data_IF_573260558801
#
_entry.id   IF_573260558801
#
_cell.length_a   1.000
_cell.length_b   1.000
_cell.length_c   1.000
_cell.angle_alpha   90.00
_cell.angle_beta   90.00
_cell.angle_gamma   90.00
#
_symmetry.space_group_name_H-M   'P 1'
#
loop_
_entity.id
_entity.type
_entity.pdbx_description
1 polymer ?
#
# COMPACT_ATOMS: atom_id res chain seq x y z
N UNK A 1 18.85 7.51 -6.42
CA UNK A 1 18.32 6.08 -6.42
C UNK A 1 17.09 5.58 -7.15
N UNK A 2 16.28 6.21 -7.64
CA UNK A 2 15.27 6.05 -8.11
C UNK A 2 15.70 5.83 -10.20
N UNK A 3 17.52 6.25 -10.43
CA UNK A 3 17.53 6.11 -11.59
C UNK A 3 18.44 4.45 -12.18
N UNK A 4 17.76 3.74 -11.02
CA UNK A 4 18.23 2.12 -11.20
C UNK A 4 17.40 0.79 -11.15
N UNK A 5 16.23 1.49 -10.55
CA UNK A 5 14.70 0.49 -10.42
C UNK A 5 14.21 0.02 -11.89
N UNK A 6 14.72 -1.53 -12.54
CA UNK A 6 13.99 -1.57 -13.85
C UNK A 6 12.44 -1.47 -13.86
N UNK A 7 12.08 -1.32 -14.87
CA UNK A 7 10.19 -1.18 -15.32
C UNK A 7 10.17 -2.82 -14.88
N UNK A 8 10.78 -4.22 -14.78
CA UNK A 8 10.77 -5.22 -14.67
C UNK A 8 9.73 -5.93 -13.20
N UNK A 9 10.02 -4.95 -12.31
CA UNK A 9 9.87 -4.39 -10.52
C UNK A 9 8.34 -4.12 -10.58
N UNK A 10 7.77 -3.71 -11.33
CA UNK A 10 6.71 -2.80 -10.97
C UNK A 10 5.68 -2.79 -12.11
N UNK A 11 6.33 -3.64 -13.41
CA UNK A 11 5.26 -3.68 -14.63
C UNK A 11 4.07 -4.74 -13.87
N UNK A 12 2.69 -4.81 -14.71
CA UNK A 12 1.54 -5.72 -14.45
C UNK A 12 2.26 -6.85 -16.30
N UNK A 13 2.36 -8.18 -15.66
CA UNK A 13 2.96 -9.06 -16.34
C UNK A 13 1.82 -9.51 -17.11
N UNK A 14 0.49 -10.00 -16.32
CA UNK A 14 -0.87 -10.03 -16.97
C UNK A 14 -1.37 -9.36 -17.59
N UNK A 15 -0.93 -9.19 -18.85
CA UNK A 15 -0.98 -7.96 -20.07
C UNK A 15 -2.44 -8.57 -20.49
N UNK A 16 -3.26 -8.09 -21.14
CA UNK A 16 -4.93 -8.07 -21.57
C UNK A 16 -4.57 -7.88 -23.27
N UNK A 17 -4.47 -9.27 -24.10
CA UNK A 17 -4.12 -8.98 -25.53
C UNK A 17 -5.13 -9.51 -26.53
N UNK A 18 -5.07 -8.96 -27.84
CA UNK A 18 -6.30 -9.66 -28.83
C UNK A 18 -4.99 -9.87 -30.22
N UNK A 19 -5.57 -10.24 -31.00
CA UNK A 19 -4.94 -10.56 -32.62
C UNK A 19 -5.08 -9.45 -33.06
N UNK A 20 -4.46 -8.88 -33.90
CA UNK A 20 -5.05 -7.51 -35.14
C UNK A 20 -6.15 -7.98 -36.10
N UNK A 21 -6.26 -9.41 -36.19
CA UNK A 21 -7.82 -9.80 -36.50
C UNK A 21 -9.19 -9.46 -35.79
N UNK A 22 -8.50 -9.49 -34.86
CA UNK A 22 -9.70 -9.34 -33.97
C UNK A 22 -10.83 -8.12 -34.05
N UNK A 23 -12.36 -8.24 -34.05
CA UNK A 23 -13.36 -7.04 -34.02
C UNK A 23 -12.70 -6.15 -32.71
N UNK A 24 -13.24 -4.58 -33.11
CA UNK A 24 -12.88 -3.43 -31.75
C UNK A 24 -14.04 -3.96 -30.85
N UNK A 25 -15.07 -4.66 -31.11
CA UNK A 25 -16.06 -4.57 -29.98
C UNK A 25 -15.39 -5.49 -29.16
N UNK A 26 -14.22 -6.46 -29.17
CA UNK A 26 -14.25 -7.93 -28.59
C UNK A 26 -12.68 -6.88 -27.68
N UNK A 27 -12.16 -5.47 -28.27
CA UNK A 27 -10.80 -5.10 -27.19
C UNK A 27 -12.08 -3.79 -25.91
N UNK A 28 -12.82 -3.74 -26.39
CA UNK A 28 -14.11 -3.01 -25.94
C UNK A 28 -14.48 -4.03 -24.48
N UNK A 29 -14.85 -5.12 -24.64
CA UNK A 29 -15.62 -6.26 -24.10
C UNK A 29 -14.01 -6.22 -22.85
N UNK A 30 -12.96 -7.11 -23.84
CA UNK A 30 -11.84 -7.51 -22.90
C UNK A 30 -11.56 -6.05 -21.40
N UNK A 31 -11.30 -4.60 -22.15
CA UNK A 31 -10.97 -3.82 -21.01
C UNK A 31 -12.84 -3.62 -20.06
N UNK A 32 -13.45 -3.61 -20.57
CA UNK A 32 -14.49 -3.78 -19.31
C UNK A 32 -14.54 -5.27 -18.63
N UNK A 33 -14.31 -6.14 -19.07
CA UNK A 33 -14.20 -7.42 -18.14
C UNK A 33 -13.18 -7.86 -17.54
N UNK A 34 -11.75 -7.23 -17.96
CA UNK A 34 -10.65 -7.28 -17.30
C UNK A 34 -10.33 -6.34 -16.68
N UNK A 35 -11.18 -4.84 -16.57
CA UNK A 35 -10.98 -3.45 -15.75
C UNK A 35 -9.99 -3.14 -16.50
N UNK A 36 -8.96 -3.18 -17.33
CA UNK A 36 -7.90 -2.42 -17.89
C UNK A 36 -8.29 -1.34 -19.01
N UNK A 37 -7.82 -0.22 -18.69
CA UNK A 37 -7.70 1.01 -19.92
C UNK A 37 -6.97 0.87 -21.31
N UNK A 38 -6.26 -0.09 -21.35
CA UNK A 38 -6.03 -0.75 -22.63
C UNK A 38 -5.91 -2.21 -23.04
N UNK A 39 -5.63 -2.55 -24.36
CA UNK A 39 -5.71 -3.85 -25.05
C UNK A 39 -4.47 -3.74 -25.89
N UNK A 40 -2.99 -4.80 -25.51
CA UNK A 40 -1.98 -4.92 -26.86
C UNK A 40 -2.69 -5.87 -27.50
N UNK A 41 -1.90 -5.42 -28.98
CA UNK A 41 -2.31 -6.21 -30.19
C UNK A 41 -1.18 -6.63 -30.41
N UNK A 42 -1.53 -8.18 -30.82
CA UNK A 42 -0.19 -8.96 -30.88
C UNK A 42 -0.64 -10.09 -31.68
N UNK A 43 0.39 -10.89 -32.53
CA UNK A 43 1.16 -11.74 -33.35
C UNK A 43 1.38 -12.87 -32.85
N UNK A 44 1.21 -14.10 -32.39
CA UNK A 44 2.11 -15.09 -31.65
C UNK A 44 2.68 -14.49 -30.80
N UNK A 45 2.38 -13.48 -29.68
CA UNK A 45 3.12 -12.94 -28.49
C UNK A 45 4.31 -12.22 -29.02
N UNK A 46 4.15 -11.58 -30.44
CA UNK A 46 4.92 -10.18 -30.53
C UNK A 46 3.88 -9.37 -30.82
N UNK A 47 4.01 -7.45 -30.13
CA UNK A 47 3.33 -6.91 -29.48
C UNK A 47 3.47 -6.24 -30.96
N UNK A 48 2.26 -5.73 -31.71
CA UNK A 48 2.25 -4.80 -33.20
C UNK A 48 1.61 -3.65 -33.06
N UNK A 49 0.84 -3.42 -32.17
CA UNK A 49 0.19 -2.52 -31.52
C UNK A 49 -0.90 -2.27 -30.34
N UNK A 50 -1.30 -0.98 -30.06
CA UNK A 50 -1.92 -0.96 -28.77
C UNK A 50 -3.11 -0.29 -29.26
N UNK A 51 -4.22 -0.56 -28.30
CA UNK A 51 -5.89 0.03 -28.54
C UNK A 51 -6.11 0.83 -27.27
N UNK A 52 -6.25 1.93 -26.95
CA UNK A 52 -6.87 2.69 -25.10
C UNK A 52 -8.28 3.18 -25.25
N UNK A 53 -8.60 3.27 -24.05
CA UNK A 53 -9.68 4.36 -24.00
C UNK A 53 -9.79 5.52 -24.52
N UNK A 54 -8.63 6.15 -24.88
CA UNK A 54 -8.53 7.41 -25.42
C UNK A 54 -8.36 7.45 -27.38
N UNK A 55 -7.90 6.30 -27.64
CA UNK A 55 -8.13 6.24 -28.98
C UNK A 55 -9.53 5.66 -28.98
N UNK A 56 -10.53 4.69 -28.44
CA UNK A 56 -11.97 5.02 -28.85
C UNK A 56 -12.38 6.11 -28.67
N UNK A 57 -12.32 6.95 -28.25
CA UNK A 57 -12.76 8.24 -28.09
C UNK A 57 -12.30 9.57 -29.17
N UNK A 58 -10.99 9.12 -29.89
CA UNK A 58 -10.87 9.46 -31.11
C UNK A 58 -11.76 9.00 -31.89
N UNK A 59 -11.73 7.72 -32.19
CA UNK A 59 -12.03 6.74 -33.23
C UNK A 59 -13.67 7.04 -33.07
N UNK A 60 -14.24 7.51 -32.23
CA UNK A 60 -15.73 7.99 -32.13
C UNK A 60 -16.12 9.15 -32.57
N UNK A 61 -15.17 10.07 -32.64
CA UNK A 61 -15.24 11.61 -33.21
C UNK A 61 -14.56 11.06 -35.02
N UNK A 62 -13.80 10.31 -35.18
CA UNK A 62 -13.36 10.64 -36.62
C UNK A 62 -14.09 9.17 -37.79
N UNK A 63 -14.77 8.11 -37.21
CA UNK A 63 -15.95 7.09 -38.09
C UNK A 63 -17.03 7.11 -37.76
N UNK A 64 -17.99 7.01 -38.92
CA UNK A 64 -19.13 6.31 -38.47
C UNK A 64 -19.56 4.91 -38.37
N UNK A 65 -18.99 4.03 -38.21
CA UNK A 65 -18.95 2.81 -37.66
C UNK A 65 -17.91 2.08 -36.85
N UNK A 66 -17.62 2.24 -36.04
CA UNK A 66 -16.08 1.83 -35.72
C UNK A 66 -16.56 0.03 -34.91
N UNK A 67 -17.35 -0.15 -34.88
CA UNK A 67 -17.92 -1.91 -34.63
C UNK A 67 -17.38 -2.03 -36.11
N UNK A 68 -17.61 -2.51 -36.68
CA UNK A 68 -17.31 -3.05 -38.10
C UNK A 68 -15.87 -3.34 -38.59
N UNK A 69 -15.14 -2.37 -38.05
CA UNK A 69 -13.45 -2.93 -37.57
C UNK A 69 -13.04 -3.81 -37.54
N UNK A 70 -11.43 -3.78 -37.45
CA UNK A 70 -11.20 -4.77 -36.65
C UNK A 70 -9.88 -3.90 -35.73
N UNK A 71 -9.11 -4.71 -35.36
CA UNK A 71 -8.15 -3.80 -34.59
C UNK A 71 -6.91 -3.26 -35.28
N UNK A 72 -6.06 -4.14 -36.17
CA UNK A 72 -5.21 -3.41 -37.44
C UNK A 72 -5.82 -2.49 -37.79
N UNK A 73 -7.10 -1.92 -38.07
CA UNK A 73 -7.47 -0.41 -38.51
C UNK A 73 -7.81 0.42 -37.60
N UNK A 74 -7.48 0.36 -36.49
CA UNK A 74 -7.95 1.39 -35.20
C UNK A 74 -6.81 1.46 -34.17
N UNK A 75 -5.74 0.43 -34.36
CA UNK A 75 -5.21 0.64 -33.31
C UNK A 75 -3.78 1.38 -33.51
N UNK A 76 -2.87 1.72 -32.22
CA UNK A 76 -2.03 3.14 -32.52
C UNK A 76 -0.59 2.22 -32.74
N UNK A 77 0.01 2.43 -34.22
CA UNK A 77 1.29 2.20 -35.06
C UNK A 77 2.36 3.92 -35.53
N UNK A 78 3.55 3.41 -35.19
CA UNK A 78 4.27 2.44 -34.64
C UNK A 78 4.35 2.29 -32.83
N UNK A 79 4.28 0.73 -32.49
CA UNK A 79 4.16 1.17 -30.55
C UNK A 79 5.56 1.17 -30.40
N UNK A 80 5.42 2.09 -29.60
CA UNK A 80 6.42 2.45 -28.62
C UNK A 80 6.65 1.75 -27.62
N UNK A 81 7.79 0.98 -27.25
CA UNK A 81 7.82 -0.28 -26.26
C UNK A 81 9.26 -0.09 -25.29
N UNK A 82 9.28 -0.31 -24.50
CA UNK A 82 10.54 -0.63 -23.47
C UNK A 82 10.78 -1.94 -23.01
N UNK A 83 12.46 -2.16 -22.65
CA UNK A 83 12.87 -3.09 -21.95
C UNK A 83 12.68 -3.59 -20.47
N UNK A 84 12.47 -4.50 -20.30
CA UNK A 84 12.18 -4.74 -18.65
C UNK A 84 13.63 -3.67 -17.74
N UNK A 85 14.16 -4.02 -18.54
CA UNK A 85 15.67 -3.37 -17.43
C UNK A 85 15.81 -2.17 -18.05
N UNK A 86 14.78 -1.08 -18.41
CA UNK A 86 14.50 -0.10 -18.42
C UNK A 86 14.43 0.97 -17.07
N UNK A 87 14.85 1.76 -16.68
CA UNK A 87 14.57 2.20 -15.54
C UNK A 87 13.32 2.99 -15.40
N UNK A 88 12.42 2.86 -14.19
CA UNK A 88 11.39 3.98 -14.02
C UNK A 88 11.27 5.37 -14.65
N UNK A 89 12.82 5.77 -14.41
CA UNK A 89 12.79 7.21 -14.95
C UNK A 89 13.14 7.36 -16.15
N UNK A 90 13.69 6.13 -17.22
CA UNK A 90 13.57 6.59 -18.46
C UNK A 90 12.02 6.33 -18.56
N UNK A 91 11.40 5.15 -18.14
CA UNK A 91 10.20 5.17 -18.76
C UNK A 91 9.31 6.35 -18.35
N UNK A 92 9.55 7.12 -17.36
CA UNK A 92 8.37 8.18 -17.08
C UNK A 92 8.74 9.03 -17.77
N UNK A 93 10.33 9.24 -18.61
CA UNK A 93 10.43 10.09 -19.29
C UNK A 93 9.99 10.13 -20.95
N UNK A 94 9.74 8.51 -21.35
CA UNK A 94 9.13 8.17 -22.78
C UNK A 94 7.63 8.62 -22.67
N UNK A 95 6.87 7.68 -21.79
CA UNK A 95 5.40 8.12 -21.31
C UNK A 95 5.65 9.91 -21.43
N UNK A 96 6.23 10.67 -20.75
CA UNK A 96 5.82 12.14 -21.11
C UNK A 96 6.51 12.64 -22.20
N UNK A 97 7.70 12.64 -23.02
CA UNK A 97 7.75 12.61 -24.31
C UNK A 97 6.98 12.68 -24.88
N UNK A 98 6.18 11.18 -24.75
CA UNK A 98 5.39 10.69 -26.20
C UNK A 98 3.80 11.18 -25.77
N UNK A 99 3.36 11.79 -24.91
CA UNK A 99 2.64 12.39 -24.22
C UNK A 99 1.51 10.46 -23.95
N UNK A 100 1.95 9.18 -23.40
CA UNK A 100 1.76 8.43 -23.66
C UNK A 100 1.06 7.76 -22.09
N UNK A 101 -0.02 7.29 -21.91
CA UNK A 101 -0.42 6.56 -20.65
C UNK A 101 0.07 5.05 -20.56
N UNK A 102 0.51 4.54 -21.56
CA UNK A 102 0.48 2.78 -21.39
C UNK A 102 1.78 2.17 -22.34
N UNK A 103 2.73 1.98 -21.77
CA UNK A 103 4.30 1.24 -22.29
C UNK A 103 4.11 -0.19 -22.23
N UNK A 104 3.92 -0.88 -23.13
CA UNK A 104 4.13 -2.06 -23.25
C UNK A 104 5.36 -2.81 -23.20
N UNK A 105 6.11 -3.85 -22.42
CA UNK A 105 6.94 -4.23 -22.08
C UNK A 105 7.63 -5.31 -22.72
N UNK A 106 8.76 -5.10 -23.56
CA UNK A 106 9.09 -6.46 -24.35
C UNK A 106 10.35 -6.70 -24.38
N UNK A 107 10.67 -8.22 -24.24
CA UNK A 107 11.96 -8.86 -23.64
C UNK A 107 11.92 -9.76 -25.35
N UNK A 108 13.56 -9.72 -25.74
CA UNK A 108 13.88 -10.49 -26.83
C UNK A 108 12.72 -10.32 -28.42
N UNK A 109 11.95 -9.25 -28.42
CA UNK A 109 10.76 -9.41 -29.03
C UNK A 109 9.18 -9.63 -28.51
N UNK A 110 9.27 -10.32 -27.58
CA UNK A 110 8.32 -11.03 -26.79
C UNK A 110 7.35 -9.75 -25.79
N UNK A 111 6.09 -9.63 -25.73
CA UNK A 111 5.38 -8.94 -25.13
C UNK A 111 5.64 -9.26 -23.20
N UNK A 112 6.15 -9.08 -22.34
CA UNK A 112 6.60 -9.63 -21.09
C UNK A 112 5.59 -8.81 -20.17
N UNK A 113 5.44 -7.58 -20.64
CA UNK A 113 4.51 -6.81 -19.50
C UNK A 113 3.87 -5.44 -19.75
N UNK A 114 3.33 -4.73 -18.81
CA UNK A 114 2.92 -3.56 -19.25
C UNK A 114 3.56 -2.77 -17.91
N UNK A 115 3.45 -1.17 -18.39
CA UNK A 115 3.67 -0.41 -17.33
C UNK A 115 2.41 1.04 -17.46
N UNK A 116 1.71 1.36 -16.66
CA UNK A 116 0.94 2.39 -17.06
C UNK A 116 0.98 3.45 -16.60
N UNK A 117 0.59 4.87 -16.21
CA UNK A 117 0.67 5.86 -15.52
C UNK A 117 0.00 5.24 -13.75
N UNK A 118 -0.62 4.85 -14.06
CA UNK A 118 -1.48 3.81 -12.50
C UNK A 118 -0.81 3.27 -11.63
N UNK A 119 0.33 2.24 -12.62
CA UNK A 119 1.48 1.51 -11.41
C UNK A 119 2.25 2.27 -10.88
N UNK A 120 2.98 3.73 -11.65
CA UNK A 120 3.90 4.19 -11.50
C UNK A 120 3.15 5.12 -9.91
N UNK A 121 1.64 5.42 -9.97
CA UNK A 121 0.93 5.99 -9.26
C UNK A 121 0.56 5.38 -7.57
N UNK A 122 1.05 3.81 -7.80
CA UNK A 122 1.00 3.33 -7.17
C UNK A 122 2.45 2.78 -6.25
N UNK A 123 3.54 3.41 -7.52
CA UNK A 123 4.99 3.18 -7.17
C UNK A 123 5.90 4.15 -6.47
N UNK A 124 5.59 5.61 -6.92
CA UNK A 124 5.52 6.75 -6.57
C UNK A 124 6.01 6.88 -5.12
N UNK A 125 4.89 6.70 -4.19
CA UNK A 125 5.27 6.67 -2.85
C UNK A 125 6.05 5.44 -1.93
N UNK A 126 6.40 4.44 -2.74
CA UNK A 126 7.39 3.36 -2.46
C UNK A 126 8.63 4.05 -2.59
N UNK A 127 9.00 4.94 -3.67
CA UNK A 127 10.23 5.93 -3.98
C UNK A 127 10.28 6.68 -3.02
N UNK A 128 9.32 7.79 -2.19
CA UNK A 128 10.11 8.56 -1.43
C UNK A 128 10.41 7.69 -0.37
N UNK A 129 9.63 6.47 0.13
CA UNK A 129 10.31 5.94 1.63
C UNK A 129 11.48 5.48 1.52
N UNK A 130 11.88 4.39 0.51
CA UNK A 130 13.02 3.79 0.20
C UNK A 130 14.29 4.84 0.07
N UNK A 131 13.92 5.99 -0.91
CA UNK A 131 14.97 6.88 -0.45
C UNK A 131 15.18 7.38 0.97
N UNK A 132 14.46 7.40 1.74
CA UNK A 132 14.91 7.93 2.90
C UNK A 132 15.74 6.52 3.84
N UNK A 133 15.05 5.63 3.87
CA UNK A 133 15.57 4.13 4.56
C UNK A 133 17.27 3.80 3.50
N UNK A 134 17.48 4.26 2.65
CA UNK A 134 19.02 4.10 2.38
C UNK A 134 19.86 4.65 2.20
N UNK A 135 19.63 6.08 2.67
CA UNK A 135 20.23 7.17 3.35
C UNK A 135 20.75 7.15 5.18
N UNK A 136 20.13 6.44 5.71
CA UNK A 136 19.97 5.76 7.05
C UNK A 136 20.89 4.07 7.82
N UNK A 137 21.57 3.59 6.84
CA UNK A 137 21.50 2.18 6.68
C UNK A 137 23.18 2.15 6.90
N UNK A 138 23.74 3.37 7.25
CA UNK A 138 25.22 3.69 7.07
C UNK A 138 25.43 4.31 8.66
N UNK A 139 24.73 4.52 9.13
CA UNK A 139 24.75 5.64 10.48
C UNK A 139 23.96 5.31 11.51
N UNK A 140 24.01 3.97 12.59
CA UNK A 140 24.30 4.53 14.15
C UNK A 140 23.40 3.02 14.68
N UNK A 141 24.60 2.06 14.80
CA UNK A 141 24.40 1.12 16.05
C UNK A 141 24.84 1.95 17.36
N UNK A 142 23.35 2.52 17.93
CA UNK A 142 24.13 3.16 19.12
C UNK A 142 22.73 3.44 20.18
N UNK A 143 22.36 2.49 21.18
CA UNK A 143 21.70 2.35 21.69
C UNK A 143 20.83 3.62 22.84
N UNK A 144 19.66 3.23 23.19
CA UNK A 144 19.08 2.98 24.69
C UNK A 144 17.69 2.55 24.50
N UNK A 145 17.21 1.14 24.89
CA UNK A 145 15.87 0.69 25.47
C UNK A 145 15.65 1.20 26.31
N UNK A 146 14.33 2.37 26.65
CA UNK A 146 13.77 2.13 27.94
C UNK A 146 12.51 3.03 27.37
N UNK A 147 11.51 2.23 28.55
CA UNK A 147 10.35 2.50 28.62
C UNK A 147 9.77 3.98 28.75
N UNK A 148 9.18 5.00 27.96
CA UNK A 148 8.38 6.45 28.21
C UNK A 148 7.18 6.10 28.30
N UNK A 149 6.76 6.66 29.57
CA UNK A 149 5.64 6.71 30.11
C UNK A 149 4.31 6.86 29.22
N UNK A 150 3.19 6.13 28.74
CA UNK A 150 2.18 6.05 27.80
C UNK A 150 0.69 6.99 28.39
N UNK A 151 -0.38 7.57 28.54
CA UNK A 151 -1.51 7.81 28.91
C UNK A 151 -2.02 6.67 28.43
N UNK A 152 -1.58 5.45 28.62
CA UNK A 152 -2.54 4.50 28.18
C UNK A 152 -3.27 3.57 30.00
N UNK A 153 -4.17 3.34 30.37
CA UNK A 153 -5.29 2.88 31.31
C UNK A 153 -4.68 1.28 31.87
N UNK A 154 -4.23 0.57 30.80
CA UNK A 154 -3.65 -0.76 30.97
C UNK A 154 -2.89 -1.28 29.81
N UNK A 155 -2.00 -2.37 30.54
CA UNK A 155 -1.53 -2.82 29.49
C UNK A 155 -1.62 -4.34 30.03
N UNK A 156 -1.37 -5.39 28.88
CA UNK A 156 -1.28 -6.67 28.96
C UNK A 156 0.63 -7.11 28.80
N UNK A 157 0.83 -7.97 29.88
CA UNK A 157 2.46 -9.02 29.99
C UNK A 157 3.05 -9.50 28.88
N UNK A 158 1.66 -9.77 27.84
CA UNK A 158 2.59 -10.44 26.61
C UNK A 158 2.54 -9.12 25.37
N UNK A 159 2.46 -8.17 25.39
CA UNK A 159 1.95 -7.09 24.83
C UNK A 159 4.08 -6.48 24.59
N UNK A 160 4.62 -6.32 24.03
CA UNK A 160 5.82 -5.58 23.77
C UNK A 160 5.78 -4.34 22.87
N UNK A 161 5.86 -3.25 23.83
CA UNK A 161 6.33 -1.37 22.62
C UNK A 161 7.36 -1.43 23.38
N UNK A 162 8.05 -0.56 22.22
CA UNK A 162 9.37 0.13 22.46
C UNK A 162 9.42 1.94 21.79
N UNK A 163 9.90 3.26 22.52
CA UNK A 163 9.94 3.98 22.06
C UNK A 163 11.58 4.36 21.81
N UNK A 164 11.35 4.78 20.33
CA UNK A 164 12.93 5.44 20.85
C UNK A 164 12.90 7.29 19.98
N UNK A 165 13.30 7.87 20.60
CA UNK A 165 13.14 9.30 20.37
C UNK A 165 14.22 10.11 21.70
N UNK A 166 14.48 11.10 20.74
CA UNK A 166 15.90 12.10 21.35
C UNK A 166 15.27 12.98 22.70
N UNK A 167 14.21 12.83 23.28
CA UNK A 167 12.85 13.32 23.99
C UNK A 167 11.75 12.89 24.22
N UNK A 168 12.00 12.69 25.50
CA UNK A 168 10.79 12.01 26.62
C UNK A 168 9.62 12.87 26.54
N UNK A 169 9.43 14.32 26.23
CA UNK A 169 8.12 14.85 26.45
C UNK A 169 7.68 15.15 24.71
N UNK A 170 8.69 15.95 23.62
CA UNK A 170 8.47 16.00 23.00
C UNK A 170 8.79 15.13 21.67
N UNK A 171 7.91 15.07 20.51
CA UNK A 171 8.20 14.62 19.31
C UNK A 171 8.97 15.00 18.42
N UNK A 172 9.78 14.35 17.56
CA UNK A 172 10.92 14.98 16.41
C UNK A 172 10.59 14.11 15.47
N UNK A 173 11.36 14.33 14.01
CA UNK A 173 11.53 13.95 12.90
C UNK A 173 12.94 12.81 13.49
N UNK A 174 12.63 11.30 13.32
CA UNK A 174 13.33 9.84 13.16
C UNK A 174 12.76 9.36 14.64
N UNK A 175 11.79 10.19 15.25
CA UNK A 175 11.44 9.27 16.34
C UNK A 175 10.55 7.62 16.02
N UNK A 176 10.79 6.65 16.25
CA UNK A 176 9.80 5.38 16.16
C UNK A 176 9.47 5.15 17.50
N UNK A 177 7.96 4.67 16.99
CA UNK A 177 7.12 3.98 18.04
C UNK A 177 6.76 2.12 17.29
N UNK A 178 6.98 1.55 18.22
CA UNK A 178 6.68 -0.26 18.24
C UNK A 178 5.89 -0.87 18.87
N UNK A 179 4.91 -1.63 18.35
CA UNK A 179 3.60 -2.31 19.02
C UNK A 179 3.50 -3.73 18.45
N UNK A 180 3.86 -4.81 19.52
CA UNK A 180 3.80 -5.73 19.21
C UNK A 180 3.00 -7.22 19.96
N UNK A 181 2.12 -7.63 19.39
CA UNK A 181 1.56 -9.04 20.35
C UNK A 181 1.19 -9.96 19.20
N UNK A 182 0.60 -10.72 20.21
CA UNK A 182 0.36 -12.30 19.25
C UNK A 182 -1.50 -11.70 19.13
N UNK A 183 -1.82 -12.27 17.48
CA UNK A 183 -3.09 -12.31 17.43
C UNK A 183 -4.12 -12.96 17.37
N UNK A 184 -4.90 -13.11 18.59
CA UNK A 184 -5.57 -14.39 19.11
C UNK A 184 -6.46 -15.05 18.29
N UNK A 185 -7.13 -15.70 18.81
CA UNK A 185 -8.50 -15.99 18.25
C UNK A 185 -9.56 -15.58 18.76
N UNK A 186 -9.61 -14.84 19.82
CA UNK A 186 -10.42 -14.14 20.86
C UNK A 186 -10.09 -12.74 20.61
N UNK A 187 -8.92 -12.37 19.49
CA UNK A 187 -9.51 -10.71 18.75
C UNK A 187 -10.06 -11.11 17.81
N UNK A 188 -9.82 -11.97 17.13
CA UNK A 188 -10.72 -12.34 15.59
C UNK A 188 -12.04 -11.93 16.34
N UNK A 189 -12.11 -12.90 16.96
CA UNK A 189 -14.09 -12.94 17.67
C UNK A 189 -14.51 -11.60 18.04
N UNK A 190 -13.74 -11.26 18.85
CA UNK A 190 -13.81 -9.83 19.19
C UNK A 190 -14.10 -8.60 18.14
N UNK A 191 -13.29 -8.78 17.41
CA UNK A 191 -12.98 -7.68 16.37
C UNK A 191 -14.69 -8.07 15.52
N UNK A 192 -14.61 -9.23 14.79
CA UNK A 192 -16.11 -9.62 14.28
C UNK A 192 -17.28 -8.78 14.79
N UNK A 193 -17.38 -9.15 16.68
CA UNK A 193 -18.51 -8.64 17.00
C UNK A 193 -18.35 -7.11 17.05
N UNK A 194 -17.69 -6.82 17.19
CA UNK A 194 -17.10 -4.61 17.41
C UNK A 194 -17.65 -4.27 16.18
N UNK A 195 -16.92 -4.74 14.94
CA UNK A 195 -16.84 -4.71 14.13
C UNK A 195 -18.11 -4.83 13.02
N UNK A 196 -19.22 -5.91 13.01
CA UNK A 196 -19.98 -6.11 12.03
C UNK A 196 -19.24 -7.22 11.34
N UNK A 197 -18.41 -7.27 10.62
CA UNK A 197 -17.80 -8.23 9.43
C UNK A 197 -17.50 -9.58 9.98
N UNK A 198 -18.22 -10.17 10.19
CA UNK A 198 -18.65 -11.83 10.07
C UNK A 198 -18.47 -12.61 9.21
N UNK A 199 -17.48 -12.03 7.74
CA UNK A 199 -17.21 -12.94 6.93
C UNK A 199 -16.30 -14.47 7.56
N UNK A 200 -17.41 -15.35 6.16
CA UNK A 200 -16.27 -16.93 7.29
C UNK A 200 -15.56 -16.79 7.53
N UNK A 201 -14.45 -16.38 6.33
CA UNK A 201 -12.92 -16.45 5.64
C UNK A 201 -12.26 -16.13 7.82
N UNK A 202 -12.71 -15.41 8.48
CA UNK A 202 -11.83 -15.23 9.42
C UNK A 202 -12.44 -16.32 10.82
N UNK A 203 -13.72 -16.54 10.46
CA UNK A 203 -14.27 -17.44 11.75
C UNK A 203 -14.09 -18.69 11.75
N UNK A 204 -14.63 -19.08 10.15
CA UNK A 204 -14.53 -21.08 9.89
C UNK A 204 -14.07 -21.47 9.22
N UNK A 205 -12.95 -21.96 10.29
CA UNK A 205 -11.47 -23.00 9.46
C UNK A 205 -12.01 -24.14 8.98
N UNK A 206 -13.25 -24.34 8.44
CA UNK A 206 -13.09 -25.28 7.71
C UNK A 206 -13.99 -24.94 6.10
N UNK A 207 -14.54 -23.81 5.95
CA UNK A 207 -14.31 -22.79 5.26
C UNK A 207 -13.24 -21.90 4.72
N UNK A 208 -12.81 -21.66 5.45
CA UNK A 208 -11.17 -21.35 5.09
C UNK A 208 -10.06 -22.24 4.54
N UNK A 209 -10.37 -23.45 5.57
CA UNK A 209 -9.53 -24.52 4.47
C UNK A 209 -10.11 -24.55 2.88
N UNK A 210 -11.33 -24.54 1.99
CA UNK A 210 -11.32 -24.55 1.17
C UNK A 210 -10.87 -23.38 0.12
N UNK A 211 -10.45 -22.24 1.30
CA UNK A 211 -9.73 -20.52 0.27
C UNK A 211 -8.47 -21.40 -0.22
N UNK A 212 -7.90 -20.32 -1.24
CA UNK A 212 -6.37 -20.24 -1.45
C UNK A 212 -5.57 -19.89 -0.25
N UNK A 213 -6.48 -19.13 0.91
CA UNK A 213 -5.25 -19.07 2.29
C UNK A 213 -5.24 -20.04 3.16
N UNK A 214 -5.89 -21.72 2.92
CA UNK A 214 -5.81 -22.95 3.57
C UNK A 214 -5.99 -22.83 5.03
N UNK A 215 -6.62 -21.63 5.68
CA UNK A 215 -6.93 -21.65 6.98
C UNK A 215 -7.13 -20.10 7.45
N UNK A 216 -7.78 -19.88 8.59
CA UNK A 216 -8.29 -18.78 9.08
C UNK A 216 -7.28 -17.48 8.66
N UNK A 217 -7.71 -16.29 8.39
CA UNK A 217 -6.82 -15.05 8.43
C UNK A 217 -7.46 -14.39 9.43
N UNK A 218 -6.83 -13.56 9.78
CA UNK A 218 -6.85 -12.43 10.85
C UNK A 218 -7.37 -10.93 9.81
N UNK A 219 -8.67 -9.84 10.23
CA UNK A 219 -8.93 -9.34 9.48
C UNK A 219 -7.61 -8.00 9.49
N UNK A 220 -7.65 -7.65 8.15
CA UNK A 220 -6.49 -6.69 7.50
C UNK A 220 -6.82 -5.38 8.82
N UNK A 221 -8.46 -4.62 8.85
CA UNK A 221 -8.67 -3.70 9.42
C UNK A 221 -8.40 -4.37 11.23
N UNK A 222 -8.49 -5.30 12.07
CA UNK A 222 -7.96 -5.73 13.08
C UNK A 222 -6.10 -5.44 13.17
N UNK A 223 -5.59 -5.37 12.06
CA UNK A 223 -4.00 -5.33 12.14
C UNK A 223 -3.62 -4.36 12.00
N UNK A 224 -4.27 -3.20 11.91
CA UNK A 224 -4.04 -1.66 11.17
C UNK A 224 -4.35 -1.19 12.91
N UNK A 225 -5.30 -1.78 13.97
CA UNK A 225 -5.15 -1.89 15.31
C UNK A 225 -3.87 -1.32 16.26
N UNK A 226 -2.98 -2.17 15.29
CA UNK A 226 -1.54 -1.74 15.98
C UNK A 226 -0.90 -0.81 15.43
N UNK A 227 -0.81 0.21 14.75
CA UNK A 227 -0.56 0.92 14.23
C UNK A 227 -0.83 2.10 15.23
N UNK A 228 -2.40 2.16 15.61
CA UNK A 228 -3.02 2.96 16.29
C UNK A 228 -2.49 2.56 18.17
N UNK A 229 -1.88 1.20 18.11
CA UNK A 229 -1.92 1.14 19.49
C UNK A 229 -0.04 1.36 19.59
N UNK A 230 0.41 1.58 18.74
CA UNK A 230 1.88 1.68 18.45
C UNK A 230 2.05 3.60 17.87
N UNK A 231 1.40 4.28 17.44
CA UNK A 231 1.31 5.52 17.86
C UNK A 231 0.15 6.17 19.26
N UNK A 232 0.18 5.10 19.97
CA UNK A 232 -0.23 5.65 21.46
C UNK A 232 1.17 5.68 22.27
N UNK A 233 1.99 5.07 21.79
CA UNK A 233 3.48 5.09 22.25
C UNK A 233 4.18 6.71 22.15
N UNK A 234 3.85 7.38 20.94
CA UNK A 234 4.45 8.63 21.13
C UNK A 234 4.17 9.83 22.31
N UNK A 235 5.22 10.19 22.60
CA UNK A 235 5.24 11.46 23.46
C UNK A 235 3.89 12.52 23.19
N UNK A 236 2.97 12.78 24.23
CA UNK A 236 2.01 13.52 23.96
C UNK A 236 0.79 12.89 23.70
N UNK A 237 -0.57 14.32 23.67
CA UNK A 237 -1.86 13.52 23.11
C UNK A 237 -1.76 13.43 21.74
N UNK A 238 -1.77 12.23 21.10
CA UNK A 238 -1.68 11.95 19.77
C UNK A 238 -3.06 11.56 19.14
N UNK A 239 -3.56 12.48 17.85
CA UNK A 239 -5.26 12.45 17.33
C UNK A 239 -4.93 12.37 15.85
N UNK A 240 -5.45 10.90 15.93
CA UNK A 240 -5.57 10.44 14.47
C UNK A 240 -6.20 11.51 13.24
N UNK A 241 -5.67 11.79 12.45
CA UNK A 241 -6.35 12.44 10.98
C UNK A 241 -6.38 11.97 10.16
N UNK A 242 -5.50 11.05 9.55
CA UNK A 242 -5.70 10.00 8.08
C UNK A 242 -4.74 8.87 8.48
N UNK A 243 -5.32 7.91 7.82
CA UNK A 243 -4.63 6.01 7.62
C UNK A 243 -4.76 6.21 6.21
N UNK A 244 -3.78 5.90 5.24
CA UNK A 244 -3.32 5.08 3.95
C UNK A 244 -2.77 3.29 4.02
N UNK A 245 -3.17 2.90 4.07
CA UNK A 245 -2.70 1.18 3.77
C UNK A 245 -2.57 0.24 2.71
N UNK A 246 -1.66 -0.44 2.11
CA UNK A 246 -1.90 -1.74 1.68
C UNK A 246 -1.67 -2.64 2.20
N UNK A 247 -2.49 -3.87 2.05
CA UNK A 247 -2.40 -5.42 2.64
C UNK A 247 -1.62 -6.03 1.14
N UNK A 248 -0.32 -6.27 2.11
CA UNK A 248 0.81 -7.41 1.28
C UNK A 248 1.02 -8.52 1.57
N UNK A 249 0.29 -9.15 2.69
CA UNK A 249 0.66 -10.35 3.18
C UNK A 249 -0.74 -11.01 4.41
N UNK A 250 -1.39 -12.09 4.37
CA UNK A 250 -2.38 -12.61 5.28
C UNK A 250 -1.42 -12.51 6.47
N UNK A 251 -2.29 -12.36 7.52
CA UNK A 251 -1.67 -12.78 8.79
C UNK A 251 -2.97 -14.15 9.52
N UNK A 252 -2.55 -15.09 9.81
CA UNK A 252 -2.59 -16.13 10.38
C UNK A 252 -3.19 -15.72 11.66
N UNK A 253 -4.23 -16.46 12.37
CA UNK A 253 -4.83 -16.75 13.95
C UNK A 253 -3.13 -17.32 14.80
N UNK A 254 -2.98 -16.30 15.51
CA UNK A 254 -1.86 -16.79 16.44
C UNK A 254 -0.31 -16.40 16.11
N UNK A 255 -0.63 -15.84 14.64
CA UNK A 255 1.07 -14.91 14.70
C UNK A 255 0.85 -13.83 15.31
N UNK A 256 2.04 -13.71 15.99
CA UNK A 256 3.07 -12.28 16.37
C UNK A 256 2.88 -11.45 14.89
N UNK A 257 2.04 -10.38 15.56
CA UNK A 257 2.28 -8.96 14.25
C UNK A 257 2.91 -8.14 14.88
N UNK A 258 4.03 -6.65 14.38
CA UNK A 258 4.59 -6.03 14.94
C UNK A 258 4.28 -4.61 14.28
N UNK A 259 3.77 -3.55 14.58
CA UNK A 259 3.42 -2.69 13.78
C UNK A 259 4.81 -1.47 14.09
N UNK A 260 5.40 -0.80 13.25
CA UNK A 260 6.05 0.17 13.79
C UNK A 260 5.79 1.86 12.72
N UNK A 261 5.96 2.58 13.33
CA UNK A 261 5.42 3.91 13.34
C UNK A 261 6.61 5.02 13.08
N UNK A 262 7.03 5.25 11.96
CA UNK A 262 8.14 6.36 12.46
C UNK A 262 7.91 7.56 11.73
N UNK A 263 8.48 8.60 12.49
CA UNK A 263 7.98 10.15 12.38
C UNK A 263 8.88 10.71 11.04
N UNK A 264 8.64 10.77 10.15
CA UNK A 264 8.78 10.92 8.06
C UNK A 264 8.51 12.88 8.12
N UNK A 265 7.73 13.44 8.70
CA UNK A 265 8.06 14.86 8.29
C UNK A 265 7.21 15.74 9.76
N UNK A 266 7.81 17.30 9.28
CA UNK A 266 6.56 17.85 10.17
C UNK A 266 6.30 18.97 9.48
N UNK A 267 4.64 18.56 9.25
CA UNK A 267 3.55 19.55 8.40
C UNK A 267 3.28 20.48 9.10
N UNK A 268 4.07 21.06 10.29
CA UNK A 268 3.63 22.82 10.82
C UNK A 268 2.24 22.44 11.57
N UNK A 269 1.69 23.50 12.26
CA UNK A 269 0.44 23.18 13.18
C UNK A 269 0.72 21.97 14.35
N UNK A 270 1.68 21.28 14.77
CA UNK A 270 1.57 20.22 15.31
C UNK A 270 1.73 19.06 14.47
N UNK A 271 1.41 19.10 13.38
CA UNK A 271 0.96 17.97 12.47
C UNK A 271 2.40 17.31 11.82
N UNK A 272 2.32 15.60 12.04
CA UNK A 272 3.51 15.06 11.81
C UNK A 272 3.06 13.90 10.41
N UNK A 273 3.64 13.77 9.51
CA UNK A 273 3.18 12.66 9.20
C UNK A 273 4.17 10.89 9.05
N UNK A 274 3.64 10.28 9.09
CA UNK A 274 4.10 8.64 10.36
C UNK A 274 4.38 7.74 8.60
N UNK A 275 5.61 7.38 8.43
CA UNK A 275 5.33 6.28 8.07
C UNK A 275 5.00 5.14 8.95
N UNK A 276 3.76 3.68 8.49
CA UNK A 276 3.26 2.85 9.37
C UNK A 276 3.14 1.58 8.66
N UNK A 277 4.02 0.69 9.40
CA UNK A 277 4.20 -0.85 8.74
C UNK A 277 4.06 -1.54 9.91
N UNK A 278 3.70 -2.87 9.28
CA UNK A 278 3.23 -4.19 10.54
C UNK A 278 4.02 -5.33 9.48
N UNK A 279 4.59 -6.14 10.53
CA UNK A 279 5.41 -7.28 10.40
C UNK A 279 4.78 -8.26 10.89
N UNK A 280 5.14 -9.77 10.45
CA UNK A 280 4.71 -10.96 11.13
C UNK A 280 5.95 -11.17 12.15
N UNK A 281 5.84 -12.52 12.30
CA UNK A 281 6.41 -13.11 13.23
C UNK A 281 8.42 -13.14 12.67
N UNK A 282 8.68 -13.63 11.01
CA UNK A 282 9.57 -13.44 10.36
C UNK A 282 10.35 -12.65 9.55
N UNK A 283 9.39 -11.15 10.38
CA UNK A 283 9.45 -9.88 9.78
C UNK A 283 9.39 -9.59 8.26
N UNK A 284 8.35 -10.31 7.64
CA UNK A 284 7.93 -9.95 6.52
C UNK A 284 6.49 -8.91 6.86
N UNK A 285 6.56 -8.05 5.42
CA UNK A 285 5.81 -7.07 5.87
C UNK A 285 4.51 -7.33 5.14
N UNK A 286 3.80 -7.33 6.42
CA UNK A 286 2.05 -7.69 6.36
C UNK A 286 0.94 -6.28 5.87
N UNK A 287 1.44 -5.21 6.26
CA UNK A 287 1.02 -4.00 5.87
C UNK A 287 1.80 -2.82 5.70
N UNK A 288 1.69 -2.25 4.74
CA UNK A 288 2.66 -0.79 4.80
C UNK A 288 1.39 0.40 4.27
N UNK A 289 1.86 1.39 4.91
CA UNK A 289 0.92 2.72 4.03
C UNK A 289 1.85 3.58 5.59
N UNK A 290 0.97 5.32 4.54
CA UNK A 290 1.13 6.50 5.83
C UNK A 290 -0.03 6.73 6.90
N UNK A 291 0.60 7.85 7.61
CA UNK A 291 -0.54 8.03 8.41
C UNK A 291 -0.49 9.99 8.56
N UNK A 292 -1.30 10.70 9.02
CA UNK A 292 -0.80 11.89 9.49
C UNK A 292 -1.90 12.11 10.90
N UNK A 293 -0.87 12.59 10.95
CA UNK A 293 -1.06 12.81 13.02
C UNK A 293 -1.25 14.25 13.56
N UNK A 294 -1.95 14.86 14.34
CA UNK A 294 -1.43 15.96 15.54
C UNK A 294 -1.36 15.45 17.03
N UNK A 295 -0.23 16.30 17.25
CA UNK A 295 0.44 15.51 19.13
C UNK A 295 0.64 17.08 19.55
N UNK A 296 -0.31 16.86 20.30
CA UNK A 296 -0.78 18.02 21.51
C UNK A 296 0.27 17.42 23.14
N UNK A 297 0.74 18.77 23.79
CA UNK A 297 0.77 18.46 24.32
C UNK A 297 -0.46 17.78 25.83
N UNK A 298 0.34 16.98 26.62
CA UNK A 298 -0.81 16.31 27.37
C UNK A 298 -1.11 16.97 28.39
N UNK A 299 -2.70 17.02 29.15
CA UNK A 299 -3.28 17.96 29.58
C UNK A 299 -2.88 17.27 31.46
N UNK A 300 -2.71 18.75 31.72
CA UNK A 300 -2.58 18.72 33.18
C UNK A 300 -3.13 17.59 34.41
N UNK A 301 -2.08 16.91 34.81
CA UNK A 301 -2.93 15.94 35.58
C UNK A 301 -3.80 16.55 36.27
N UNK A 302 -5.14 15.83 36.54
CA UNK A 302 -6.42 16.45 37.78
C UNK A 302 -5.64 16.78 39.14
N UNK A 303 -5.30 17.54 39.68
CA UNK A 303 -5.27 18.06 41.00
C UNK A 303 -6.02 17.38 41.78
N UNK A 304 -5.42 16.60 42.56
CA UNK A 304 -5.70 15.31 43.64
C UNK A 304 -7.13 16.11 44.36
N UNK A 305 -8.46 16.08 44.25
CA UNK A 305 -8.81 17.54 44.84
C UNK A 305 -10.03 16.95 45.13
N UNK A 306 -10.18 16.27 46.31
CA UNK A 306 -11.60 15.94 47.24
C UNK A 306 -13.09 15.95 46.47
N UNK A 307 -13.04 14.66 46.05
CA UNK A 307 -14.78 13.80 46.13
C UNK A 307 -14.95 14.15 47.19
N UNK A 308 -16.19 15.49 47.52
CA UNK A 308 -16.72 15.24 48.85
C UNK A 308 -17.79 14.63 48.34
N UNK A 309 -17.75 13.58 49.12
CA UNK A 309 -19.07 12.61 49.24
C UNK A 309 -20.15 13.71 49.63
N UNK A 310 -21.35 13.47 48.80
CA UNK A 310 -22.60 13.91 49.13
C UNK A 310 -23.19 12.61 49.00
N UNK A 311 -23.70 12.11 50.38
CA UNK A 311 -24.90 11.11 50.78
C UNK A 311 -25.68 12.35 50.60
N UNK A 312 -26.89 11.63 49.79
CA UNK A 312 -28.31 12.12 50.64
C UNK A 312 -28.96 10.98 49.28
#
# INVERSE_FOLDING_TARGET
MHDTIPVAEVMVTDVVTAPPDANVTRAATLMRDESVSSVVVARDEIPVGILTEGDFATHLCERADLRDHELADVMSEPLETIAPETTIVEAVDVLRTDDLEHLPVVDDGELVGILTTTELSYYVPHLANQARHAKESDEKAGSLRRQVRTDTQYERDEWEFEYRGDDEETVSVGDVARFSKVLSSEDVEAFAESSGDTNRLHLDGGYAAETQFGERIVHGVLATGLISAALARLPGLTIYLSQESSFRAPLSTGDRATATCEIVERLGDDRYRIETTVTDGDDAVVLEGDAVVLIDELPPEPSAGTESATTD
#
